data_IF_059564422226
#
_entry.id   IF_059564422226
#
_cell.length_a   1.000
_cell.length_b   1.000
_cell.length_c   1.000
_cell.angle_alpha   90.00
_cell.angle_beta   90.00
_cell.angle_gamma   90.00
#
_symmetry.space_group_name_H-M   'P 1'
#
loop_
_entity.id
_entity.type
_entity.pdbx_description
1 polymer ?
#
# COMPACT_ATOMS: atom_id res chain seq x y z
N UNK A 1 -13.07 3.34 11.74
CA UNK A 1 -11.62 4.20 10.65
C UNK A 1 -12.25 4.78 10.50
N UNK A 2 -11.69 6.11 10.14
CA UNK A 2 -11.89 7.43 9.24
C UNK A 2 -10.97 7.17 7.27
N UNK A 3 -12.16 7.28 6.47
CA UNK A 3 -11.76 7.12 5.15
C UNK A 3 -12.20 8.33 4.13
N UNK A 4 -11.02 8.97 3.61
CA UNK A 4 -11.19 9.90 2.71
C UNK A 4 -11.68 9.38 1.09
N UNK A 5 -12.64 9.83 0.43
CA UNK A 5 -12.38 9.59 -0.84
C UNK A 5 -11.92 11.02 -2.19
N UNK A 6 -11.19 10.19 -2.94
CA UNK A 6 -10.54 11.21 -3.88
C UNK A 6 -11.08 10.61 -5.40
N UNK A 7 -12.08 11.00 -5.82
CA UNK A 7 -12.15 10.29 -7.41
C UNK A 7 -13.44 11.75 -8.15
N UNK A 8 -14.04 11.16 -9.00
CA UNK A 8 -15.16 11.96 -9.81
C UNK A 8 -16.33 12.35 -9.25
N UNK A 9 -17.29 12.83 -9.15
CA UNK A 9 -18.25 12.91 -8.40
C UNK A 9 -19.22 11.94 -8.22
N UNK A 10 -19.45 11.14 -9.42
CA UNK A 10 -20.36 9.70 -9.34
C UNK A 10 -19.50 8.43 -8.52
N UNK A 11 -18.45 8.28 -8.73
CA UNK A 11 -17.97 7.32 -7.89
C UNK A 11 -17.49 7.41 -6.63
N UNK A 12 -17.44 8.95 -6.14
CA UNK A 12 -17.64 9.06 -4.51
C UNK A 12 -18.92 8.92 -4.49
N UNK A 13 -20.04 9.05 -4.82
CA UNK A 13 -21.13 9.12 -4.44
C UNK A 13 -21.35 7.52 -4.40
N UNK A 14 -20.85 6.82 -4.99
CA UNK A 14 -21.25 5.11 -5.23
C UNK A 14 -20.46 4.63 -3.92
N UNK A 15 -19.39 4.91 -3.78
CA UNK A 15 -18.20 4.49 -2.83
C UNK A 15 -18.95 4.94 -1.44
N UNK A 16 -19.21 6.29 -1.25
CA UNK A 16 -20.08 6.47 0.46
C UNK A 16 -21.28 5.46 0.28
N UNK A 17 -22.09 4.89 -0.62
CA UNK A 17 -23.30 3.95 -0.64
C UNK A 17 -22.49 2.71 -0.15
N UNK A 18 -21.17 2.19 -0.18
CA UNK A 18 -20.77 1.20 0.04
C UNK A 18 -20.85 0.94 1.21
N UNK A 19 -19.59 2.18 1.50
CA UNK A 19 -18.73 2.18 2.58
C UNK A 19 -20.19 2.79 4.09
N UNK A 20 -21.20 3.17 4.02
CA UNK A 20 -22.25 3.46 4.50
C UNK A 20 -22.84 2.27 5.20
N UNK A 21 -22.81 1.07 4.44
CA UNK A 21 -23.02 -0.09 4.92
C UNK A 21 -22.12 -0.90 5.98
N UNK A 22 -20.99 -0.17 6.29
CA UNK A 22 -19.98 -0.63 7.36
C UNK A 22 -20.04 0.22 8.20
N UNK A 23 -20.78 -0.09 9.19
CA UNK A 23 -21.11 0.49 10.77
C UNK A 23 -19.34 1.33 11.28
N UNK A 24 -18.30 0.60 10.93
CA UNK A 24 -16.88 0.93 11.42
C UNK A 24 -16.28 1.49 10.60
N UNK A 25 -16.38 2.05 9.34
CA UNK A 25 -16.39 2.55 8.08
C UNK A 25 -16.73 4.26 8.17
N UNK A 26 -16.22 5.19 8.43
CA UNK A 26 -16.55 6.63 8.16
C UNK A 26 -15.71 7.30 7.40
N UNK A 27 -16.55 7.83 6.08
CA UNK A 27 -16.72 9.05 5.26
C UNK A 27 -16.31 9.85 5.88
N UNK A 28 -14.86 10.71 6.17
CA UNK A 28 -14.72 12.01 6.57
C UNK A 28 -14.47 13.21 5.67
N UNK A 29 -14.25 12.92 4.57
CA UNK A 29 -13.95 13.89 3.66
C UNK A 29 -14.12 13.48 2.16
N UNK A 30 -14.24 14.48 1.05
CA UNK A 30 -14.03 14.14 0.02
C UNK A 30 -13.17 15.26 -0.90
N UNK A 31 -12.76 14.32 -1.80
CA UNK A 31 -11.79 15.31 -2.56
C UNK A 31 -11.93 15.01 -4.51
N UNK A 32 -11.78 16.10 -5.30
CA UNK A 32 -11.77 15.82 -6.56
C UNK A 32 -10.62 15.40 -7.19
N UNK A 33 -9.49 15.99 -6.79
CA UNK A 33 -8.40 15.79 -7.41
C UNK A 33 -7.05 16.15 -6.28
N UNK A 34 -5.70 15.90 -6.51
CA UNK A 34 -4.77 15.40 -5.86
C UNK A 34 -4.64 16.70 -4.43
N UNK A 35 -4.88 18.00 -5.26
CA UNK A 35 -4.55 18.87 -4.56
C UNK A 35 -5.37 19.25 -3.78
N UNK A 36 -6.80 19.02 -3.18
CA UNK A 36 -7.56 18.92 -3.06
C UNK A 36 -7.51 17.80 -1.12
N UNK A 37 -7.18 16.59 -2.19
CA UNK A 37 -6.66 15.39 -1.08
C UNK A 37 -6.05 15.62 -0.42
N UNK A 38 -4.95 16.56 -0.34
CA UNK A 38 -3.48 16.98 0.35
C UNK A 38 -4.12 17.59 1.49
N UNK A 39 -5.02 18.84 0.83
CA UNK A 39 -5.67 19.86 2.23
C UNK A 39 -6.52 19.46 3.00
N UNK A 40 -7.38 18.03 2.23
CA UNK A 40 -8.34 17.80 2.62
C UNK A 40 -7.77 16.43 4.13
N UNK A 41 -6.82 15.96 3.61
CA UNK A 41 -5.79 14.66 4.61
C UNK A 41 -5.44 15.90 5.61
N UNK A 42 -4.68 16.73 5.72
CA UNK A 42 -4.54 17.69 7.04
C UNK A 42 -5.30 18.30 7.84
N UNK A 43 -6.59 18.45 7.15
CA UNK A 43 -7.81 18.48 7.73
C UNK A 43 -8.63 17.43 8.60
N UNK A 44 -8.32 16.58 8.31
CA UNK A 44 -9.71 16.00 8.65
C UNK A 44 -9.12 14.25 8.81
N UNK A 45 -7.31 13.97 8.77
CA UNK A 45 -6.51 13.31 9.14
C UNK A 45 -7.34 11.73 9.48
N UNK A 46 -7.58 11.14 7.88
CA UNK A 46 -8.36 9.97 7.63
C UNK A 46 -6.94 8.65 7.93
N UNK A 47 -7.43 7.41 8.02
CA UNK A 47 -6.68 6.76 8.30
C UNK A 47 -6.11 5.94 7.11
N UNK A 48 -7.54 5.61 5.81
CA UNK A 48 -7.10 5.29 4.54
C UNK A 48 -7.49 5.88 3.77
N UNK A 49 -7.09 6.48 2.57
CA UNK A 49 -7.81 7.44 1.31
C UNK A 49 -7.88 6.39 -0.17
N UNK A 50 -8.90 6.45 -0.08
CA UNK A 50 -9.10 5.80 -1.69
C UNK A 50 -8.95 6.56 -2.68
N UNK A 51 -8.25 6.51 -3.45
CA UNK A 51 -7.57 7.60 -4.55
C UNK A 51 -7.47 6.91 -6.23
N UNK A 52 -8.36 8.06 -6.38
CA UNK A 52 -8.11 7.25 -7.96
C UNK A 52 -6.39 8.31 -8.70
N UNK A 53 -5.96 7.43 -9.90
CA UNK A 53 -5.29 7.72 -10.37
C UNK A 53 -5.41 9.15 -11.63
N UNK A 54 -6.50 9.14 -12.68
CA UNK A 54 -6.59 10.24 -13.42
C UNK A 54 -7.42 11.09 -13.20
N UNK A 55 -6.87 12.10 -11.62
CA UNK A 55 -7.56 13.55 -12.37
C UNK A 55 -6.98 14.78 -12.38
N UNK A 56 -7.88 15.40 -12.70
CA UNK A 56 -7.47 16.98 -12.67
C UNK A 56 -6.12 17.86 -11.93
N UNK A 57 -5.72 18.89 -12.23
CA UNK A 57 -4.85 19.49 -11.25
C UNK A 57 -3.22 18.46 -10.71
N UNK A 58 -3.78 17.42 -10.61
CA UNK A 58 -2.65 16.68 -9.94
C UNK A 58 -3.36 15.24 -9.69
N UNK A 59 -2.31 14.36 -10.12
CA UNK A 59 -2.90 13.11 -10.87
C UNK A 59 -3.04 12.50 -8.87
N UNK A 60 -3.16 11.51 -9.28
CA UNK A 60 -3.16 10.20 -7.84
C UNK A 60 -1.96 9.83 -7.61
N UNK A 61 -0.91 9.37 -8.38
CA UNK A 61 0.66 9.19 -7.86
C UNK A 61 1.34 10.10 -7.53
N UNK A 62 1.05 11.26 -7.98
CA UNK A 62 1.78 12.65 -7.41
C UNK A 62 1.17 13.02 -5.95
N UNK A 63 0.14 12.49 -5.47
CA UNK A 63 -0.76 13.33 -4.61
C UNK A 63 -0.10 12.22 -3.24
N UNK A 64 -0.38 10.70 -3.99
CA UNK A 64 0.28 9.84 -2.78
C UNK A 64 1.53 9.89 -2.18
N UNK A 65 2.60 10.00 -3.46
CA UNK A 65 4.06 10.45 -2.83
C UNK A 65 4.05 12.03 -2.28
N UNK A 66 3.08 13.23 -2.38
CA UNK A 66 2.70 14.12 -1.40
C UNK A 66 2.11 13.90 -0.21
N UNK A 67 1.03 13.09 0.32
CA UNK A 67 0.78 12.05 1.73
C UNK A 67 1.66 11.73 2.45
N UNK A 68 3.04 11.17 1.71
CA UNK A 68 3.45 10.00 2.25
C UNK A 68 4.30 11.36 3.14
N UNK A 69 4.76 12.66 3.04
CA UNK A 69 5.26 13.40 3.59
C UNK A 69 4.74 14.05 4.88
N UNK A 70 3.44 13.01 4.91
CA UNK A 70 2.77 13.76 6.35
C UNK A 70 3.18 13.32 7.47
N UNK A 71 3.14 13.52 8.70
CA UNK A 71 3.26 12.58 9.67
C UNK A 71 2.01 12.85 10.71
N UNK A 72 1.55 11.41 11.18
CA UNK A 72 1.48 10.32 10.00
C UNK A 72 1.26 10.24 8.94
N UNK A 73 1.27 9.75 7.81
CA UNK A 73 0.91 9.33 6.94
C UNK A 73 -0.48 8.67 6.63
N UNK A 74 -1.23 8.80 5.56
CA UNK A 74 -2.45 8.08 6.21
C UNK A 74 -2.04 7.14 4.74
N UNK A 75 -2.44 5.90 5.12
CA UNK A 75 -2.53 4.74 4.17
C UNK A 75 -3.51 5.02 2.56
N UNK A 76 -2.77 5.15 1.39
CA UNK A 76 -3.44 4.66 0.49
C UNK A 76 -3.88 3.68 -0.20
N UNK A 77 -4.68 3.33 -1.08
CA UNK A 77 -5.36 2.34 -1.94
C UNK A 77 -5.71 3.03 -3.13
N UNK A 78 -4.83 2.77 -4.07
CA UNK A 78 -5.52 3.33 -5.42
C UNK A 78 -6.77 2.88 -6.12
N UNK A 79 -7.27 3.26 -6.47
CA UNK A 79 -8.74 2.61 -7.47
C UNK A 79 -8.56 3.23 -9.24
N UNK A 80 -8.67 2.47 -10.11
CA UNK A 80 -8.16 2.79 -10.88
C UNK A 80 -9.20 1.96 -12.20
N UNK A 81 -9.53 2.30 -13.40
CA UNK A 81 -10.67 1.89 -14.44
C UNK A 81 -9.18 1.14 -15.12
N UNK A 82 -8.16 1.35 -15.00
CA UNK A 82 -7.19 0.40 -16.18
C UNK A 82 -5.81 -0.02 -15.49
N UNK A 83 -5.42 -1.12 -15.76
CA UNK A 83 -4.59 -1.22 -15.17
C UNK A 83 -3.12 -1.27 -16.51
N UNK A 84 -2.25 -0.48 -16.21
CA UNK A 84 -1.30 0.09 -17.12
C UNK A 84 0.03 -0.39 -16.12
N UNK A 85 0.93 -1.48 -16.37
CA UNK A 85 1.66 -1.90 -15.99
C UNK A 85 2.80 -0.89 -15.01
N UNK A 86 2.74 0.23 -15.70
CA UNK A 86 3.66 1.05 -15.19
C UNK A 86 3.05 2.36 -14.37
N UNK A 87 1.78 2.37 -14.28
CA UNK A 87 1.06 3.05 -13.49
C UNK A 87 0.92 2.07 -12.07
N UNK A 88 0.38 1.00 -12.17
CA UNK A 88 1.08 0.27 -10.87
C UNK A 88 2.04 0.02 -10.45
N UNK A 89 3.33 -0.20 -11.04
CA UNK A 89 4.51 0.26 -10.30
C UNK A 89 4.63 1.66 -9.24
N UNK A 90 4.58 2.90 -10.32
CA UNK A 90 4.54 4.11 -10.19
C UNK A 90 3.90 4.19 -8.89
N UNK A 91 2.38 4.10 -8.67
CA UNK A 91 2.00 4.24 -7.40
C UNK A 91 2.04 3.26 -6.28
N UNK A 92 2.87 2.09 -6.30
CA UNK A 92 3.75 1.24 -5.23
C UNK A 92 4.94 2.00 -5.07
N UNK A 93 5.64 2.63 -6.14
CA UNK A 93 6.73 3.29 -5.72
C UNK A 93 6.54 4.52 -5.06
N UNK A 94 5.21 5.22 -5.09
CA UNK A 94 4.89 6.67 -4.50
C UNK A 94 4.55 6.40 -2.98
N UNK A 95 3.87 4.65 -2.30
CA UNK A 95 3.96 4.54 -0.97
C UNK A 95 2.24 4.03 -1.21
N UNK A 96 1.44 3.62 -2.59
CA UNK A 96 0.64 3.08 -2.34
C UNK A 96 0.57 1.64 -1.89
N UNK A 97 -0.35 1.46 -0.29
CA UNK A 97 -0.34 0.11 -0.02
C UNK A 97 -1.37 -1.31 -0.46
N UNK A 98 -2.30 -0.37 -0.97
CA UNK A 98 -3.78 -0.91 -1.95
C UNK A 98 -3.84 -0.97 -3.35
N UNK A 99 -4.45 -1.43 -3.78
CA UNK A 99 -4.51 -1.90 -5.09
C UNK A 99 -5.91 -1.93 -5.98
N UNK A 100 -6.65 -1.41 -6.59
CA UNK A 100 -8.29 -2.19 -6.96
C UNK A 100 -8.77 -1.91 -8.06
N UNK A 101 -9.33 -2.57 -8.46
CA UNK A 101 -9.85 -2.13 -9.88
C UNK A 101 -11.62 -1.36 -9.61
N UNK A 102 -11.80 -0.21 -10.01
CA UNK A 102 -13.26 0.20 -10.20
C UNK A 102 -14.91 -0.51 -10.35
N UNK A 103 -14.04 -1.93 -10.40
CA UNK A 103 -15.35 -2.88 -10.51
C UNK A 103 -15.28 -3.95 -9.87
N UNK A 104 -14.26 -3.55 -8.81
CA UNK A 104 -14.14 -4.68 -7.66
C UNK A 104 -15.37 -4.51 -6.71
N UNK A 105 -15.66 -5.94 -6.68
CA UNK A 105 -17.47 -6.36 -5.36
C UNK A 105 -16.98 -4.78 -4.13
N UNK A 106 -18.19 -4.71 -3.94
CA UNK A 106 -18.23 -3.44 -2.41
C UNK A 106 -17.79 -3.81 -1.68
N UNK A 107 -18.22 -6.01 -1.15
CA UNK A 107 -17.25 -6.41 0.29
C UNK A 107 -15.81 -6.13 0.40
N UNK A 108 -15.10 -6.69 -1.05
CA UNK A 108 -13.84 -6.58 -1.28
C UNK A 108 -13.27 -5.28 -1.19
N UNK A 109 -13.56 -4.03 -1.44
CA UNK A 109 -13.25 -2.51 -0.53
C UNK A 109 -13.53 -2.55 0.23
N UNK A 110 -14.56 -2.90 1.14
CA UNK A 110 -14.48 -2.91 2.10
C UNK A 110 -13.41 -3.87 3.18
N UNK A 111 -13.34 -5.03 3.09
CA UNK A 111 -12.16 -5.83 3.31
C UNK A 111 -10.79 -5.31 3.50
N UNK A 112 -10.69 -4.63 1.86
CA UNK A 112 -9.24 -4.18 1.41
C UNK A 112 -9.10 -2.86 2.75
N UNK A 113 -9.93 -2.07 2.74
CA UNK A 113 -9.54 -0.50 3.93
C UNK A 113 -9.19 -1.18 5.03
N UNK A 114 -9.92 -2.44 5.89
CA UNK A 114 -9.29 -2.83 6.60
C UNK A 114 -8.05 -3.34 7.28
N UNK A 115 -7.92 -4.05 6.07
CA UNK A 115 -6.48 -5.07 5.65
C UNK A 115 -5.89 -3.69 5.80
N UNK A 116 -5.62 -2.81 4.94
CA UNK A 116 -5.05 -1.89 4.83
C UNK A 116 -4.92 -0.97 6.26
N UNK A 117 -5.83 -1.04 6.47
CA UNK A 117 -5.55 -0.07 8.12
C UNK A 117 -5.15 -0.78 9.42
N UNK A 118 -5.25 -1.80 9.36
CA UNK A 118 -4.22 -2.99 10.10
C UNK A 118 -2.71 -3.25 9.72
N UNK A 119 -2.45 -2.54 8.16
CA UNK A 119 -0.79 -2.36 8.21
C UNK A 119 -0.61 -3.46 7.15
N UNK A 120 -1.49 -4.12 6.34
CA UNK A 120 -1.20 -5.40 5.57
C UNK A 120 -1.21 -4.31 4.15
N UNK A 121 -0.94 -5.13 2.91
CA UNK A 121 -0.73 -4.79 1.45
C UNK A 121 -2.19 -5.59 1.33
N UNK A 122 -2.64 -4.57 0.31
CA UNK A 122 -4.05 -5.25 -0.47
C UNK A 122 -4.14 -5.03 -2.41
N UNK A 123 -3.02 -6.43 -3.07
CA UNK A 123 -3.42 -6.13 -4.37
C UNK A 123 -4.28 -7.13 -5.32
N UNK A 124 -5.00 -6.09 -6.50
CA UNK A 124 -5.93 -7.62 -6.67
C UNK A 124 -5.15 -8.37 -7.85
N UNK A 125 -5.71 -9.74 -7.96
CA UNK A 125 -4.62 -10.54 -8.56
C UNK A 125 -4.12 -10.50 -9.73
N UNK A 126 -4.77 -9.36 -10.90
CA UNK A 126 -4.26 -8.69 -11.70
C UNK A 126 -2.49 -7.85 -11.75
N UNK A 127 -2.66 -7.05 -10.76
CA UNK A 127 -1.80 -6.21 -9.97
C UNK A 127 -0.56 -6.85 -9.20
N UNK A 128 -1.17 -7.95 -9.01
CA UNK A 128 0.01 -8.99 -8.15
C UNK A 128 0.90 -9.68 -9.40
N UNK A 129 0.47 -10.07 -10.43
CA UNK A 129 0.51 -10.42 -11.97
C UNK A 129 1.50 -9.39 -12.77
N UNK A 130 1.28 -8.20 -12.34
CA UNK A 130 1.86 -7.02 -12.93
C UNK A 130 3.13 -7.02 -12.11
N UNK A 131 3.16 -6.83 -10.95
CA UNK A 131 4.06 -6.93 -10.02
C UNK A 131 5.36 -7.91 -10.08
N UNK A 132 5.25 -9.17 -10.32
CA UNK A 132 5.46 -10.13 -10.37
C UNK A 132 6.31 -10.44 -12.04
N UNK A 133 5.64 -10.04 -12.91
CA UNK A 133 6.34 -9.71 -14.35
C UNK A 133 7.73 -9.01 -14.37
N UNK A 134 7.60 -7.72 -13.18
CA UNK A 134 8.38 -6.83 -13.54
C UNK A 134 9.21 -7.09 -12.74
N UNK A 135 9.66 -8.09 -11.77
CA UNK A 135 10.73 -8.74 -10.98
C UNK A 135 11.61 -9.40 -11.83
N UNK A 136 11.27 -10.44 -13.03
CA UNK A 136 11.45 -11.09 -13.53
C UNK A 136 12.88 -10.70 -14.77
N UNK A 137 12.96 -9.40 -15.04
CA UNK A 137 13.33 -8.73 -16.35
C UNK A 137 14.93 -8.64 -15.77
N UNK A 138 15.56 -8.66 -17.14
CA UNK A 138 16.26 -9.05 -17.50
C UNK A 138 18.13 -8.14 -16.40
N UNK A 139 17.93 -7.06 -15.87
CA UNK A 139 18.93 -6.33 -15.02
C UNK A 139 19.27 -7.56 -13.78
N UNK A 140 18.71 -8.35 -13.94
CA UNK A 140 18.61 -9.21 -12.67
C UNK A 140 19.87 -9.18 -11.61
N UNK A 141 21.20 -9.56 -12.01
CA UNK A 141 22.06 -9.55 -11.10
C UNK A 141 22.67 -8.68 -10.80
N UNK A 142 22.24 -7.35 -10.80
CA UNK A 142 22.83 -5.83 -10.16
C UNK A 142 22.01 -5.87 -9.35
N UNK A 143 20.26 -5.99 -9.40
CA UNK A 143 18.93 -5.62 -8.46
C UNK A 143 19.62 -6.57 -7.27
N UNK A 144 19.74 -8.11 -7.62
CA UNK A 144 20.26 -9.13 -6.72
C UNK A 144 21.29 -8.86 -5.62
N UNK A 145 22.38 -8.40 -5.90
CA UNK A 145 23.58 -8.17 -5.32
C UNK A 145 23.11 -6.47 -4.43
N UNK A 146 22.40 -5.41 -4.78
CA UNK A 146 21.85 -4.51 -4.07
C UNK A 146 20.74 -5.04 -3.12
N UNK A 147 19.88 -6.07 -3.32
CA UNK A 147 18.80 -6.13 -2.90
C UNK A 147 19.74 -7.53 -1.59
N UNK A 148 20.53 -8.01 -1.81
CA UNK A 148 21.46 -8.63 -0.61
C UNK A 148 22.19 -7.97 0.57
N UNK A 149 22.86 -6.78 0.13
CA UNK A 149 23.16 -5.75 0.55
C UNK A 149 22.65 -4.80 1.22
N UNK A 150 21.35 -4.64 1.19
CA UNK A 150 20.21 -4.36 1.72
C UNK A 150 19.62 -5.08 3.08
N UNK A 151 19.44 -6.83 2.20
CA UNK A 151 18.93 -6.95 3.64
C UNK A 151 20.14 -7.58 4.91
N UNK A 152 21.53 -7.42 4.07
CA UNK A 152 22.80 -7.42 5.00
C UNK A 152 22.91 -6.50 5.82
N UNK A 153 21.72 -5.12 6.19
CA UNK A 153 22.15 -4.66 6.99
C UNK A 153 21.29 -4.15 7.81
N UNK A 154 20.13 -5.68 7.85
CA UNK A 154 19.07 -5.72 8.82
C UNK A 154 19.43 -6.79 10.27
N UNK A 155 19.01 -6.63 11.35
CA UNK A 155 19.35 -7.25 12.35
C UNK A 155 19.13 -8.74 11.95
N UNK A 156 18.77 -10.08 12.79
CA UNK A 156 19.09 -11.34 12.96
C UNK A 156 17.21 -11.00 12.64
N UNK A 157 16.74 -10.07 13.82
CA UNK A 157 15.02 -10.30 13.85
C UNK A 157 14.09 -9.75 13.11
N UNK A 158 15.16 -8.95 12.91
CA UNK A 158 14.41 -7.84 10.97
C UNK A 158 14.38 -8.59 10.26
N UNK A 159 15.73 -9.10 9.76
CA UNK A 159 15.75 -10.22 8.69
C UNK A 159 14.56 -10.93 8.64
N UNK A 160 14.55 -11.93 9.74
CA UNK A 160 13.19 -13.25 9.49
C UNK A 160 11.40 -12.43 9.47
N UNK A 161 11.99 -11.04 10.27
CA UNK A 161 10.32 -10.40 10.13
C UNK A 161 10.51 -10.13 8.54
N UNK A 162 11.48 -9.58 7.68
CA UNK A 162 11.01 -8.96 6.28
C UNK A 162 11.28 -10.44 5.51
N UNK A 163 11.88 -11.21 5.87
CA UNK A 163 11.94 -12.54 4.65
C UNK A 163 10.37 -13.45 4.83
N UNK A 164 9.79 -12.86 6.57
CA UNK A 164 8.27 -13.51 6.43
C UNK A 164 7.32 -12.62 5.95
N UNK A 165 7.54 -11.48 5.88
CA UNK A 165 7.00 -10.58 5.59
C UNK A 165 6.57 -10.71 3.70
N UNK A 166 8.01 -10.84 2.78
CA UNK A 166 8.84 -11.17 1.52
C UNK A 166 7.87 -12.45 0.85
N UNK A 167 7.52 -13.49 2.14
CA UNK A 167 6.54 -14.71 1.83
C UNK A 167 5.09 -14.36 1.61
N UNK A 168 4.77 -12.88 2.10
CA UNK A 168 3.39 -13.06 1.92
C UNK A 168 2.56 -13.17 3.13
N UNK A 169 3.25 -13.29 4.29
CA UNK A 169 2.47 -13.73 5.51
C UNK A 169 2.12 -12.13 6.17
N UNK A 170 1.10 -12.47 6.90
CA UNK A 170 -0.17 -11.03 7.47
C UNK A 170 0.85 -11.33 9.08
N UNK A 171 0.72 -9.69 9.49
CA UNK A 171 0.98 -9.58 11.02
C UNK A 171 0.73 -10.43 11.67
N UNK A 172 -0.39 -11.07 12.10
CA UNK A 172 -0.57 -12.35 12.96
C UNK A 172 0.49 -13.68 12.53
N UNK A 173 0.36 -13.87 11.15
CA UNK A 173 1.10 -14.63 10.84
C UNK A 173 2.45 -15.06 11.39
N UNK A 174 3.29 -13.57 10.85
CA UNK A 174 4.79 -13.59 10.82
C UNK A 174 4.77 -13.50 12.93
N UNK A 175 3.53 -12.91 13.53
CA UNK A 175 4.03 -13.21 14.97
C UNK A 175 3.58 -14.54 15.75
N UNK A 176 2.89 -15.00 14.99
CA UNK A 176 2.77 -16.69 15.60
C UNK A 176 3.91 -17.53 15.22
N UNK A 177 4.18 -17.09 14.12
CA UNK A 177 5.92 -17.90 13.36
C UNK A 177 6.91 -17.57 14.08
N UNK A 178 7.03 -16.37 14.60
CA UNK A 178 8.59 -15.99 15.49
C UNK A 178 8.06 -15.80 16.98
N UNK A 179 6.77 -16.09 16.97
CA UNK A 179 6.35 -15.99 18.79
C UNK A 179 6.68 -14.94 19.14
N UNK A 180 6.18 -13.63 18.80
CA UNK A 180 6.43 -12.06 18.68
C UNK A 180 4.70 -12.10 19.47
N UNK A 181 4.22 -10.56 19.55
CA UNK A 181 2.71 -9.73 19.26
C UNK A 181 2.98 -9.25 17.83
N UNK A 182 1.70 -9.31 17.16
CA UNK A 182 1.31 -8.52 16.02
C UNK A 182 1.77 -6.68 16.73
N UNK A 183 1.84 -6.04 17.50
CA UNK A 183 2.66 -4.81 17.78
C UNK A 183 4.13 -4.82 18.17
N UNK A 184 4.42 -5.72 18.24
CA UNK A 184 5.93 -5.74 18.14
C UNK A 184 6.72 -5.80 16.67
N UNK A 185 5.73 -7.40 16.00
CA UNK A 185 5.84 -7.14 14.46
C UNK A 185 5.73 -5.36 13.90
N UNK A 186 4.44 -5.30 14.04
CA UNK A 186 4.33 -4.06 13.18
C UNK A 186 5.75 -2.89 14.01
N UNK A 187 6.12 -2.96 14.87
CA UNK A 187 7.45 -1.78 14.86
C UNK A 187 8.88 -2.51 14.73
N UNK A 188 9.06 -3.79 14.33
CA UNK A 188 9.90 -4.13 13.21
C UNK A 188 9.60 -4.21 11.88
N UNK A 189 9.11 -4.26 11.27
CA UNK A 189 8.24 -3.81 10.23
C UNK A 189 8.68 -2.40 9.61
N UNK A 190 7.93 -1.47 10.49
CA UNK A 190 8.42 -0.08 10.60
C UNK A 190 9.73 0.26 10.72
N UNK A 191 10.49 -0.49 11.11
CA UNK A 191 12.00 -0.26 11.48
C UNK A 191 12.90 -0.90 9.68
N UNK A 192 12.32 -2.06 9.57
CA UNK A 192 12.76 -2.39 8.26
C UNK A 192 12.22 -2.02 7.12
N UNK A 193 11.35 -1.13 6.93
CA UNK A 193 10.97 0.17 6.37
C UNK A 193 11.73 1.26 5.91
N UNK A 194 12.50 1.91 7.20
CA UNK A 194 13.64 2.93 7.30
C UNK A 194 15.04 1.93 6.49
N UNK A 195 15.86 0.82 7.10
CA UNK A 195 16.54 0.66 7.06
C UNK A 195 16.55 -0.27 5.45
N UNK A 196 16.02 -0.60 5.21
CA UNK A 196 15.75 -1.11 3.08
C UNK A 196 15.50 0.62 2.82
N UNK A 197 15.11 1.37 3.08
CA UNK A 197 14.52 2.59 2.44
C UNK A 197 13.44 1.95 0.96
N UNK A 198 12.29 1.87 2.14
CA UNK A 198 10.83 1.63 1.33
C UNK A 198 10.15 2.18 1.81
N UNK A 199 8.55 2.00 1.46
CA UNK A 199 7.76 2.75 1.65
C UNK A 199 6.22 1.80 1.90
N UNK A 200 6.31 0.78 1.84
CA UNK A 200 5.42 -0.37 2.05
C UNK A 200 6.14 -2.23 1.84
N UNK A 201 4.75 -2.39 2.77
CA UNK A 201 5.35 -4.14 2.38
C UNK A 201 5.60 -4.99 0.95
N UNK A 202 4.68 -4.24 0.06
CA UNK A 202 4.71 -4.83 -1.31
C UNK A 202 6.12 -4.80 -1.61
N UNK A 203 7.07 -3.47 -1.37
CA UNK A 203 8.74 -3.63 -1.63
C UNK A 203 9.66 -3.87 -0.88
N UNK A 204 8.76 -4.17 0.40
CA UNK A 204 9.87 -5.24 1.34
C UNK A 204 9.85 -6.22 0.26
N UNK A 205 8.59 -7.11 0.06
CA UNK A 205 8.40 -8.62 -0.55
C UNK A 205 9.53 -8.42 -1.84
N UNK A 206 9.21 -7.51 -2.78
CA UNK A 206 10.21 -7.11 -4.29
C UNK A 206 11.57 -7.16 -3.86
N UNK A 207 12.37 -6.53 -2.68
CA UNK A 207 13.77 -6.80 -1.97
C UNK A 207 13.73 -7.97 -1.57
N UNK A 208 12.92 -8.77 -0.82
CA UNK A 208 13.25 -10.16 -0.63
C UNK A 208 12.98 -10.95 -1.64
N UNK A 209 12.69 -10.98 -3.06
CA UNK A 209 12.30 -11.66 -3.95
C UNK A 209 13.68 -11.02 -4.83
N UNK A 210 14.01 -10.04 -5.30
CA UNK A 210 15.16 -9.82 -5.41
C UNK A 210 16.35 -10.16 -4.94
N UNK A 211 16.61 -10.52 -3.20
CA UNK A 211 18.07 -11.26 -3.24
C UNK A 211 17.68 -12.71 -3.56
N UNK A 212 16.63 -13.15 -3.78
CA UNK A 212 16.40 -14.91 -4.12
C UNK A 212 16.24 -15.71 -3.01
N UNK A 213 15.07 -14.67 -2.21
CA UNK A 213 14.65 -15.72 -0.75
C UNK A 213 13.38 -15.53 -0.62
N UNK A 214 12.39 -16.09 -1.85
CA UNK A 214 10.77 -16.14 -2.22
C UNK A 214 11.14 -17.47 -3.02
#
# INVERSE_FOLDING_TARGET
MRVLLVDDALVRAGLRTILSSAADLKVVGEASDGVRAVAAVRGHRPDVVLMDIRMPEMDGITATAALRQLHPPPHVIVLTTFQADEQVMSALRAGAVGFLLKDTPPAEIVTAIRLVASGEAMLSPSVTRTVLSHVDDAQASDRRRSAADRLAALTDREREVALAVGSGASNAEVAASLFMSEATVKAHVSRVFIKLDVVNRVQIAIVVHDAGHA
#
